data_IF_725576183279
#
_entry.id   IF_725576183279
#
_cell.length_a   1.000
_cell.length_b   1.000
_cell.length_c   1.000
_cell.angle_alpha   90.00
_cell.angle_beta   90.00
_cell.angle_gamma   90.00
#
_symmetry.space_group_name_H-M   'P 1'
#
loop_
_entity.id
_entity.type
_entity.pdbx_description
1 polymer ?
#
# COMPACT_ATOMS: atom_id res chain seq x y z
N UNK A 1 18.61 9.60 35.09
CA UNK A 1 17.91 10.78 35.23
C UNK A 1 17.97 11.47 34.01
N UNK A 2 16.28 11.76 33.39
CA UNK A 2 15.98 12.44 32.10
C UNK A 2 16.72 13.74 32.69
N UNK A 3 17.47 14.26 31.31
CA UNK A 3 17.61 15.52 30.87
C UNK A 3 16.39 16.34 30.49
N UNK A 4 16.09 17.63 31.30
CA UNK A 4 14.54 18.50 31.10
C UNK A 4 14.57 18.98 29.76
N UNK A 5 14.91 17.92 28.96
CA UNK A 5 14.06 18.31 27.12
C UNK A 5 12.79 18.60 27.37
N UNK A 6 11.99 19.65 26.68
CA UNK A 6 10.51 20.03 26.27
C UNK A 6 10.62 19.41 25.09
N UNK A 7 10.15 17.92 25.53
CA UNK A 7 9.45 16.94 24.43
C UNK A 7 8.53 17.52 23.78
N UNK A 8 8.54 18.28 22.76
CA UNK A 8 7.42 18.26 21.42
C UNK A 8 7.11 17.17 20.94
N UNK A 9 5.65 17.14 21.71
CA UNK A 9 4.68 15.96 21.50
C UNK A 9 4.06 16.00 19.98
N UNK A 10 4.35 15.49 19.17
CA UNK A 10 4.03 15.66 17.47
C UNK A 10 2.88 14.50 17.58
N UNK A 11 1.82 15.09 17.09
CA UNK A 11 0.72 13.77 17.17
C UNK A 11 1.03 13.00 15.58
N UNK A 12 1.68 13.24 14.95
CA UNK A 12 1.96 12.43 13.47
C UNK A 12 3.33 12.49 12.68
N UNK A 13 4.11 11.52 13.02
CA UNK A 13 5.14 11.93 12.61
C UNK A 13 5.41 10.76 11.09
N UNK A 14 6.16 11.21 10.15
CA UNK A 14 6.85 10.30 9.54
C UNK A 14 7.65 9.22 9.36
N UNK A 15 7.43 8.04 9.27
CA UNK A 15 8.93 6.79 9.80
C UNK A 15 8.29 5.38 8.78
N UNK A 16 9.88 5.61 8.14
CA UNK A 16 9.73 4.43 7.32
C UNK A 16 8.54 4.41 6.06
N UNK A 17 8.45 5.70 6.13
CA UNK A 17 6.89 6.01 5.04
C UNK A 17 5.54 5.83 5.19
N UNK A 18 5.82 5.35 6.69
CA UNK A 18 4.36 5.38 7.58
C UNK A 18 4.07 6.33 7.91
N UNK A 19 2.73 6.79 8.39
CA UNK A 19 2.58 7.85 9.22
C UNK A 19 2.17 7.23 10.73
N UNK A 20 2.51 7.55 11.80
CA UNK A 20 2.62 7.36 12.78
C UNK A 20 1.98 8.10 13.63
N UNK A 21 0.61 7.71 14.23
CA UNK A 21 -1.03 8.72 14.69
C UNK A 21 -0.26 8.69 16.23
N UNK A 22 -0.52 9.28 16.85
CA UNK A 22 -0.36 9.24 18.56
C UNK A 22 -0.92 7.80 19.08
N UNK A 23 -1.91 7.64 18.44
CA UNK A 23 -3.30 7.22 18.69
C UNK A 23 -3.41 5.47 17.99
N UNK A 24 -2.10 5.48 17.39
CA UNK A 24 -1.91 4.06 16.41
C UNK A 24 -3.31 4.37 15.31
N UNK A 25 -4.13 4.97 14.92
CA UNK A 25 -4.81 4.86 14.35
C UNK A 25 -4.77 3.92 13.16
N UNK A 26 -4.94 2.84 12.62
CA UNK A 26 -4.54 2.21 11.58
C UNK A 26 -5.71 2.68 10.02
N UNK A 27 -6.83 3.02 10.34
CA UNK A 27 -7.57 3.06 9.19
C UNK A 27 -7.42 4.63 8.31
N UNK A 28 -6.57 5.13 8.95
CA UNK A 28 -6.34 6.65 8.19
C UNK A 28 -4.84 6.22 7.28
N UNK A 29 -4.26 5.55 8.17
CA UNK A 29 -2.91 4.78 7.23
C UNK A 29 -3.35 3.81 6.23
N UNK A 30 -3.99 3.10 6.62
CA UNK A 30 -4.65 1.85 5.57
C UNK A 30 -5.32 2.63 4.16
N UNK A 31 -6.19 3.94 4.45
CA UNK A 31 -6.45 4.45 2.97
C UNK A 31 -5.58 5.03 2.43
N UNK A 32 -4.36 5.75 2.97
CA UNK A 32 -3.23 6.60 2.16
C UNK A 32 -2.60 5.37 1.41
N UNK A 33 -2.32 4.19 2.55
CA UNK A 33 -1.21 3.15 1.62
C UNK A 33 -2.60 2.46 0.18
N UNK A 34 -4.20 2.43 0.68
CA UNK A 34 -4.81 2.08 -0.72
C UNK A 34 -4.60 3.35 -1.47
N UNK A 35 -4.33 4.13 -1.72
CA UNK A 35 -4.12 5.55 -2.76
C UNK A 35 -2.63 5.36 -3.48
N UNK A 36 -1.65 4.56 -2.39
CA UNK A 36 -0.43 4.84 -3.25
C UNK A 36 -0.30 3.60 -4.18
N UNK A 37 -1.04 2.07 -3.57
CA UNK A 37 -1.02 1.20 -4.35
C UNK A 37 -2.57 1.52 -5.60
N UNK A 38 -3.36 2.14 -5.37
CA UNK A 38 -4.36 2.22 -6.43
C UNK A 38 -3.22 3.03 -7.74
N UNK A 39 -2.35 4.07 -7.59
CA UNK A 39 -1.37 5.17 -7.80
C UNK A 39 -0.44 3.78 -8.70
N UNK A 40 0.24 2.96 -7.66
CA UNK A 40 0.61 2.02 -8.69
C UNK A 40 0.32 0.92 -9.34
N UNK A 41 -1.12 0.89 -9.23
CA UNK A 41 -1.54 -0.16 -10.35
C UNK A 41 -2.17 0.73 -11.55
N UNK A 42 -2.35 2.00 -11.31
CA UNK A 42 -2.51 2.64 -12.06
C UNK A 42 -1.81 3.07 -13.51
N UNK A 43 -0.49 3.52 -12.92
CA UNK A 43 1.02 3.21 -13.65
C UNK A 43 1.32 1.95 -14.23
N UNK A 44 1.21 0.34 -13.54
CA UNK A 44 1.24 -0.98 -14.02
C UNK A 44 0.27 -0.63 -15.12
N UNK A 45 -0.93 -0.12 -14.75
CA UNK A 45 -1.90 -0.61 -16.37
C UNK A 45 -1.43 -0.03 -17.64
N UNK A 46 -0.43 1.54 -17.16
CA UNK A 46 -0.20 2.42 -18.40
C UNK A 46 0.72 1.09 -18.96
N UNK A 47 1.40 1.03 -18.18
CA UNK A 47 3.19 0.25 -18.30
C UNK A 47 2.56 -1.02 -19.25
N UNK A 48 1.41 -1.61 -18.69
CA UNK A 48 1.35 -2.61 -19.58
C UNK A 48 0.29 -2.56 -20.90
N UNK A 49 0.14 -1.31 -21.21
CA UNK A 49 0.10 -1.20 -22.78
C UNK A 49 1.17 -1.03 -23.66
N UNK A 50 2.23 -1.26 -23.45
CA UNK A 50 3.33 -0.77 -23.60
C UNK A 50 4.56 -1.88 -23.68
N UNK A 51 4.30 -2.63 -22.49
CA UNK A 51 5.55 -3.90 -22.31
C UNK A 51 4.75 -5.13 -22.48
N UNK A 52 5.71 -5.97 -22.62
CA UNK A 52 5.40 -7.74 -22.50
C UNK A 52 4.66 -7.90 -21.10
N UNK A 53 3.96 -9.05 -21.12
CA UNK A 53 3.54 -9.56 -19.63
C UNK A 53 4.81 -9.54 -19.02
N UNK A 54 5.84 -10.48 -19.22
CA UNK A 54 6.76 -10.72 -18.39
C UNK A 54 7.32 -9.81 -17.34
N UNK A 55 7.34 -8.42 -18.02
CA UNK A 55 8.12 -7.23 -17.61
C UNK A 55 6.75 -6.25 -16.99
N UNK A 56 5.44 -6.72 -16.96
CA UNK A 56 4.27 -6.18 -16.24
C UNK A 56 4.51 -6.68 -15.20
N UNK A 57 4.26 -8.34 -14.54
CA UNK A 57 4.91 -9.31 -13.81
C UNK A 57 5.75 -8.70 -12.49
N UNK A 58 7.13 -8.63 -13.39
CA UNK A 58 8.06 -8.07 -12.11
C UNK A 58 7.94 -6.57 -11.72
N UNK A 59 7.12 -5.69 -12.68
CA UNK A 59 7.13 -4.54 -11.80
C UNK A 59 5.93 -4.48 -10.32
N UNK A 60 5.28 -5.87 -10.93
CA UNK A 60 4.22 -6.03 -10.12
C UNK A 60 4.84 -6.67 -8.78
N UNK A 61 5.74 -7.45 -8.80
CA UNK A 61 6.79 -8.52 -7.58
C UNK A 61 7.61 -7.32 -7.09
N UNK A 62 8.19 -6.16 -7.56
CA UNK A 62 9.37 -5.38 -6.83
C UNK A 62 7.79 -4.26 -6.16
N UNK A 63 7.10 -3.85 -6.78
CA UNK A 63 6.47 -2.57 -6.09
C UNK A 63 5.35 -2.92 -5.21
N UNK A 64 4.33 -3.83 -5.90
CA UNK A 64 3.14 -4.26 -4.84
C UNK A 64 3.56 -5.67 -4.07
N UNK A 65 4.36 -6.38 -4.37
CA UNK A 65 4.54 -7.74 -3.27
C UNK A 65 5.46 -7.30 -2.32
N UNK A 66 6.57 -6.12 -2.56
CA UNK A 66 7.32 -6.23 -1.02
C UNK A 66 6.36 -4.98 -0.06
N UNK A 67 5.74 -3.83 -1.19
CA UNK A 67 4.53 -2.85 -0.06
C UNK A 67 3.81 -4.36 0.98
N UNK A 68 3.46 -5.10 0.82
CA UNK A 68 1.65 -6.18 0.90
C UNK A 68 2.75 -6.85 1.88
N UNK A 69 3.59 -7.20 1.76
CA UNK A 69 4.68 -8.13 2.60
C UNK A 69 5.59 -7.52 4.11
N UNK A 70 6.00 -6.26 3.54
CA UNK A 70 6.08 -5.40 4.65
C UNK A 70 5.53 -5.15 5.71
N UNK A 71 3.78 -4.89 5.34
CA UNK A 71 3.12 -4.41 5.90
C UNK A 71 2.34 -5.57 6.55
N UNK A 72 1.99 -6.20 6.06
CA UNK A 72 1.01 -7.36 7.12
C UNK A 72 2.05 -8.34 7.78
N UNK A 73 3.68 -8.15 7.95
CA UNK A 73 4.04 -8.56 8.77
C UNK A 73 4.20 -7.18 10.24
N UNK A 74 3.47 -5.87 9.85
CA UNK A 74 3.89 -4.72 10.77
C UNK A 74 2.52 -4.75 11.57
N UNK A 75 1.25 -5.77 10.94
CA UNK A 75 0.01 -5.63 11.57
C UNK A 75 -0.95 -6.55 11.61
N UNK A 76 -1.66 -6.86 12.97
CA UNK A 76 -2.47 -8.33 12.89
C UNK A 76 -3.55 -7.39 13.13
N UNK A 77 -4.35 -6.60 12.86
CA UNK A 77 -5.73 -6.28 13.03
C UNK A 77 -6.36 -5.21 11.54
N UNK A 78 -5.70 -5.30 10.50
CA UNK A 78 -6.05 -4.56 9.49
C UNK A 78 -7.16 -4.88 8.87
N UNK A 79 -7.74 -3.71 8.14
CA UNK A 79 -9.10 -4.01 7.01
C UNK A 79 -8.41 -4.86 5.76
N UNK A 80 -8.02 -6.21 5.77
CA UNK A 80 -7.32 -7.04 4.95
C UNK A 80 -7.94 -7.08 3.99
N UNK A 81 -9.19 -6.81 3.91
CA UNK A 81 -10.31 -6.99 2.59
C UNK A 81 -10.18 -5.70 1.42
N UNK A 82 -9.16 -4.57 2.18
CA UNK A 82 -9.08 -3.38 1.23
C UNK A 82 -7.62 -3.23 1.08
N UNK A 83 -6.96 -4.27 1.02
CA UNK A 83 -5.57 -4.15 0.51
C UNK A 83 -5.48 -5.22 -0.32
N UNK A 84 -6.07 -6.47 0.03
CA UNK A 84 -6.93 -7.68 -0.73
C UNK A 84 -7.42 -7.13 -1.99
N UNK A 85 -8.34 -6.18 -2.10
CA UNK A 85 -9.14 -5.79 -3.22
C UNK A 85 -8.32 -5.07 -4.28
N UNK A 86 -7.21 -3.95 -3.16
CA UNK A 86 -6.05 -3.22 -4.43
C UNK A 86 -5.24 -4.12 -4.91
N UNK A 87 -4.80 -5.30 -4.56
CA UNK A 87 -4.23 -6.76 -5.07
C UNK A 87 -4.90 -7.16 -6.34
N UNK A 88 -5.96 -7.54 -5.43
CA UNK A 88 -6.71 -8.09 -6.85
C UNK A 88 -6.87 -7.26 -8.32
N UNK A 89 -7.09 -5.75 -8.02
CA UNK A 89 -7.08 -5.19 -8.98
C UNK A 89 -6.03 -4.95 -9.84
N UNK A 90 -4.26 -4.73 -9.39
CA UNK A 90 -3.56 -4.76 -9.90
C UNK A 90 -2.96 -6.08 -10.65
N UNK A 91 -3.66 -6.90 -9.91
CA UNK A 91 -3.61 -8.49 -11.20
C UNK A 91 -4.55 -8.29 -12.02
N UNK A 92 -5.85 -7.85 -12.28
CA UNK A 92 -6.74 -7.67 -13.21
C UNK A 92 -6.00 -6.73 -14.58
N UNK A 93 -5.37 -5.83 -13.94
CA UNK A 93 -4.65 -4.56 -14.89
C UNK A 93 -3.46 -5.17 -15.34
N UNK A 94 -3.26 -6.28 -14.96
CA UNK A 94 -2.05 -7.04 -15.70
C UNK A 94 -2.11 -8.09 -16.62
N UNK A 95 -3.14 -9.03 -15.93
CA UNK A 95 -3.97 -9.89 -17.09
C UNK A 95 -4.58 -9.47 -18.00
N UNK A 96 -5.06 -8.44 -18.06
CA UNK A 96 -6.11 -7.35 -18.89
C UNK A 96 -7.63 -8.42 -18.72
N UNK A 97 -7.81 -8.42 -17.31
CA UNK A 97 -8.45 -9.38 -16.68
C UNK A 97 -10.30 -8.46 -16.65
N UNK A 98 -11.46 -8.26 -16.89
CA UNK A 98 -12.31 -7.69 -16.37
C UNK A 98 -12.40 -7.38 -15.28
N UNK A 99 -13.00 -6.29 -14.62
CA UNK A 99 -12.95 -5.63 -13.30
C UNK A 99 -13.83 -6.38 -12.62
N UNK A 100 -13.81 -6.79 -11.47
CA UNK A 100 -14.73 -7.27 -10.62
C UNK A 100 -15.65 -6.30 -10.07
N UNK A 101 -16.75 -6.42 -10.91
CA UNK A 101 -18.29 -5.72 -10.52
C UNK A 101 -18.52 -6.13 -8.76
N UNK A 102 -17.97 -4.77 -8.37
CA UNK A 102 -18.26 -4.63 -6.89
C UNK A 102 -19.84 -5.77 -6.41
N UNK A 103 -19.83 -6.88 -5.99
CA UNK A 103 -20.81 -7.64 -5.17
C UNK A 103 -20.45 -6.82 -3.48
#
# INVERSE_FOLDING_TARGET
>A
MVQNKILNIVDTTLFFALTLDVKLRWNSRILRLAKRLSSAAHAMKRMRRLNDETAARQVYFSSCQSLVTYRLFWDHEVDINIIFMVQKRAVCAIYVLRPMALL
#
